data_IF_772118761763
#
_entry.id   IF_772118761763
#
_cell.length_a   1.000
_cell.length_b   1.000
_cell.length_c   1.000
_cell.angle_alpha   90.00
_cell.angle_beta   90.00
_cell.angle_gamma   90.00
#
_symmetry.space_group_name_H-M   'P 1'
#
loop_
_entity.id
_entity.type
_entity.pdbx_description
1 polymer ?
#
# COMPACT_ATOMS: atom_id res chain seq x y z
N UNK A 1 3.40 -12.44 10.41
CA UNK A 1 4.08 -11.63 10.10
C UNK A 1 3.23 -10.27 8.97
N UNK A 2 3.82 -9.14 10.10
CA UNK A 2 3.58 -7.83 9.52
C UNK A 2 3.23 -7.58 7.33
N UNK A 3 2.26 -7.38 7.16
CA UNK A 3 2.72 -7.27 6.10
C UNK A 3 3.30 -6.45 5.32
N UNK A 4 3.43 -4.94 5.98
CA UNK A 4 4.86 -4.43 5.74
C UNK A 4 6.29 -4.72 5.73
N UNK A 5 6.19 -6.14 6.64
CA UNK A 5 7.46 -6.67 6.75
C UNK A 5 7.77 -7.11 5.74
N UNK A 6 7.18 -7.88 5.19
CA UNK A 6 7.05 -8.93 4.12
C UNK A 6 7.46 -8.08 3.15
N UNK A 7 6.81 -7.41 2.44
CA UNK A 7 6.86 -6.35 1.58
C UNK A 7 8.54 -5.76 1.48
N UNK A 8 8.51 -5.40 2.86
CA UNK A 8 10.13 -4.70 3.22
C UNK A 8 11.56 -5.96 2.74
N UNK A 9 10.99 -6.88 3.65
CA UNK A 9 12.46 -7.97 3.57
C UNK A 9 12.43 -9.17 2.40
N UNK A 10 10.90 -8.89 1.56
CA UNK A 10 10.99 -10.17 0.48
C UNK A 10 10.71 -9.22 -1.13
N UNK A 11 10.12 -7.77 -0.85
CA UNK A 11 9.94 -6.88 -2.09
C UNK A 11 8.94 -7.00 -2.17
N UNK A 12 8.48 -6.00 -3.21
CA UNK A 12 7.37 -6.04 -3.99
C UNK A 12 6.49 -7.01 -4.85
N UNK A 13 8.12 -7.06 -5.62
CA UNK A 13 7.42 -8.07 -6.68
C UNK A 13 6.29 -9.83 -6.05
N UNK A 14 7.27 -10.15 -5.00
CA UNK A 14 6.96 -11.26 -4.06
C UNK A 14 5.80 -11.16 -3.95
N UNK A 15 5.48 -9.87 -3.15
CA UNK A 15 4.34 -9.46 -2.44
C UNK A 15 3.20 -9.75 -3.81
N UNK A 16 3.38 -9.58 -4.77
CA UNK A 16 2.49 -9.17 -5.99
C UNK A 16 1.98 -10.92 -6.40
N UNK A 17 3.23 -11.25 -6.53
CA UNK A 17 2.94 -12.64 -6.52
C UNK A 17 1.48 -13.45 -5.85
N UNK A 18 1.90 -13.06 -4.35
CA UNK A 18 1.16 -13.98 -3.10
C UNK A 18 -0.37 -13.57 -3.51
N UNK A 19 -0.41 -11.98 -3.73
CA UNK A 19 -1.90 -11.28 -4.40
C UNK A 19 -2.72 -11.81 -5.40
N UNK A 20 -1.97 -12.07 -6.50
CA UNK A 20 -2.30 -12.45 -7.70
C UNK A 20 -2.43 -14.42 -7.46
N UNK A 21 -2.01 -15.03 -6.95
CA UNK A 21 -2.33 -16.23 -6.76
C UNK A 21 -3.14 -16.67 -5.52
N UNK A 22 -3.35 -15.58 -4.51
CA UNK A 22 -4.38 -16.01 -3.59
C UNK A 22 -5.83 -16.11 -3.99
N UNK A 23 -6.63 -16.82 -3.73
CA UNK A 23 -8.09 -16.82 -3.83
C UNK A 23 -8.89 -15.95 -3.25
N UNK A 24 -9.93 -15.57 -3.92
CA UNK A 24 -10.52 -14.35 -3.11
C UNK A 24 -11.13 -14.58 -2.59
N UNK A 25 -11.53 -15.53 -1.79
CA UNK A 25 -12.30 -15.83 -0.31
C UNK A 25 -10.88 -16.08 0.80
N UNK A 26 -9.79 -16.26 0.43
CA UNK A 26 -8.63 -15.85 1.46
C UNK A 26 -7.65 -14.72 2.16
N UNK A 27 -8.52 -14.77 3.33
CA UNK A 27 -8.46 -13.68 4.16
C UNK A 27 -6.58 -13.65 4.69
N UNK A 28 -5.84 -14.67 4.62
CA UNK A 28 -4.62 -14.78 5.02
C UNK A 28 -4.12 -15.80 4.47
N UNK A 29 -2.16 -15.58 4.72
CA UNK A 29 -1.52 -16.29 4.11
C UNK A 29 -0.29 -16.74 4.40
N UNK A 30 0.51 -17.70 4.71
CA UNK A 30 1.24 -18.35 6.03
C UNK A 30 2.35 -18.68 5.21
N UNK A 31 3.49 -18.38 5.42
CA UNK A 31 5.23 -18.83 5.11
C UNK A 31 5.62 -19.73 5.71
N UNK A 32 5.74 -21.39 5.49
CA UNK A 32 6.27 -22.37 5.92
C UNK A 32 5.71 -22.29 7.28
N UNK A 33 4.43 -22.36 7.84
CA UNK A 33 3.78 -22.95 8.59
C UNK A 33 2.89 -24.10 8.37
N UNK A 34 3.02 -25.45 8.28
CA UNK A 34 3.24 -26.89 8.42
C UNK A 34 1.72 -27.32 9.46
N UNK A 35 0.41 -27.76 8.38
CA UNK A 35 -0.56 -28.25 9.00
C UNK A 35 -0.66 -29.46 9.20
N UNK A 36 -0.51 -30.21 10.60
CA UNK A 36 -0.37 -31.89 10.71
C UNK A 36 -1.79 -31.79 10.05
N UNK A 37 -1.92 -33.14 9.22
CA UNK A 37 -3.57 -33.80 9.21
C UNK A 37 -4.09 -34.18 11.10
N UNK A 38 -5.45 -33.83 11.45
CA UNK A 38 -6.07 -34.47 12.51
C UNK A 38 -5.84 -33.65 13.39
N UNK A 39 -5.26 -32.07 13.56
CA UNK A 39 -5.16 -31.24 14.78
C UNK A 39 -6.49 -30.70 14.70
N UNK A 40 -6.82 -29.73 15.34
CA UNK A 40 -7.47 -28.67 15.81
C UNK A 40 -6.86 -27.91 15.84
N UNK A 41 -6.89 -26.72 14.58
CA UNK A 41 -6.00 -25.38 14.57
C UNK A 41 -6.01 -24.93 15.03
N UNK A 42 -6.13 -24.51 16.92
CA UNK A 42 -5.43 -23.50 17.56
C UNK A 42 -4.35 -22.96 17.14
N UNK A 43 -4.08 -22.34 16.61
CA UNK A 43 -2.51 -21.47 16.05
C UNK A 43 -2.35 -20.88 17.06
N UNK A 44 -1.46 -20.99 18.02
CA UNK A 44 -0.64 -19.79 18.98
C UNK A 44 -0.71 -18.11 18.43
N UNK A 45 -1.41 -17.56 19.27
CA UNK A 45 -0.71 -15.77 18.62
C UNK A 45 0.65 -15.33 18.04
N UNK A 46 1.54 -16.10 18.75
CA UNK A 46 2.44 -16.04 18.14
C UNK A 46 3.14 -16.65 16.95
N UNK A 47 2.38 -18.02 17.18
CA UNK A 47 2.85 -18.40 15.51
C UNK A 47 1.90 -17.48 13.81
N UNK A 48 1.05 -17.12 14.95
CA UNK A 48 -0.01 -16.46 13.38
C UNK A 48 0.96 -15.19 13.24
N UNK A 49 2.03 -14.51 14.55
CA UNK A 49 2.23 -13.35 14.35
C UNK A 49 3.48 -13.28 13.83
N UNK A 50 4.51 -14.66 13.85
CA UNK A 50 5.55 -15.24 12.70
C UNK A 50 5.01 -15.26 11.24
N UNK A 51 4.27 -16.17 11.13
CA UNK A 51 4.21 -17.03 9.53
C UNK A 51 3.23 -16.49 8.49
N UNK A 52 2.18 -16.16 9.69
CA UNK A 52 0.64 -15.31 8.84
C UNK A 52 0.41 -14.05 8.46
N UNK A 53 -0.03 -14.08 7.55
CA UNK A 53 0.23 -12.43 6.87
C UNK A 53 -1.29 -12.22 6.46
N UNK A 54 -1.84 -11.49 7.16
CA UNK A 54 -3.41 -10.48 6.35
C UNK A 54 -3.36 -10.14 5.06
N UNK A 55 -4.26 -11.05 4.22
CA UNK A 55 -4.12 -10.69 2.64
C UNK A 55 -4.86 -9.30 2.75
N UNK A 56 -5.48 -8.77 3.28
CA UNK A 56 -6.50 -7.49 3.18
C UNK A 56 -4.99 -6.71 3.02
N UNK A 57 -4.66 -6.82 4.17
CA UNK A 57 -3.60 -5.58 4.58
C UNK A 57 -2.43 -5.74 3.42
N UNK A 58 -2.15 -6.98 2.67
CA UNK A 58 -1.49 -6.85 1.66
C UNK A 58 -1.65 -6.78 0.52
N UNK A 59 -2.85 -6.75 -0.15
CA UNK A 59 -3.62 -6.37 -1.11
C UNK A 59 -3.46 -4.63 -1.14
N UNK A 60 -3.99 -4.23 -0.01
CA UNK A 60 -4.06 -2.55 0.03
C UNK A 60 -2.81 -2.03 0.04
N UNK A 61 -1.61 -2.84 0.80
CA UNK A 61 -0.17 -1.86 0.66
C UNK A 61 0.55 -2.07 -0.96
N UNK A 62 0.00 -3.43 -1.83
CA UNK A 62 0.86 -3.20 -2.73
C UNK A 62 -0.30 -2.76 -3.74
N UNK A 63 -1.82 -2.26 -3.64
CA UNK A 63 -2.09 -1.17 -3.85
C UNK A 63 -1.80 0.11 -3.90
N UNK A 64 -1.63 0.57 -2.46
CA UNK A 64 -0.63 1.87 -2.35
C UNK A 64 0.53 2.10 -3.12
N UNK A 65 1.41 1.29 -3.06
CA UNK A 65 2.70 1.00 -4.21
C UNK A 65 2.87 1.18 -5.63
N UNK A 66 1.47 0.72 -5.94
CA UNK A 66 1.14 0.77 -7.04
C UNK A 66 0.34 2.60 -7.72
N UNK A 67 -0.69 2.90 -6.86
CA UNK A 67 -0.86 4.55 -7.11
C UNK A 67 0.33 5.35 -6.89
N UNK A 68 1.11 5.15 -6.07
CA UNK A 68 2.78 5.80 -5.64
C UNK A 68 3.26 6.12 -7.37
N UNK A 69 3.69 4.91 -7.55
CA UNK A 69 4.36 4.46 -8.91
C UNK A 69 4.03 5.26 -9.60
N UNK A 70 2.38 5.07 -10.14
CA UNK A 70 1.54 5.77 -11.35
C UNK A 70 1.20 7.61 -10.95
N UNK A 71 1.64 7.87 -10.03
CA UNK A 71 1.78 9.42 -10.10
C UNK A 71 2.89 9.68 -9.60
N UNK A 72 4.07 8.76 -10.01
CA UNK A 72 5.38 9.56 -10.03
C UNK A 72 6.40 9.42 -9.05
N UNK A 73 6.16 8.69 -7.95
CA UNK A 73 6.85 8.92 -7.32
C UNK A 73 6.98 8.90 -5.81
N UNK A 74 7.19 8.56 -4.95
CA UNK A 74 7.21 9.85 -3.48
C UNK A 74 7.35 11.13 -3.16
N UNK A 75 8.14 11.11 -3.79
CA UNK A 75 9.37 12.46 -3.73
C UNK A 75 8.86 13.11 -4.52
N UNK A 76 7.97 13.26 -5.54
CA UNK A 76 6.71 13.94 -5.82
C UNK A 76 5.64 14.15 -5.24
N UNK A 77 5.42 13.21 -4.86
CA UNK A 77 4.11 13.55 -3.81
C UNK A 77 4.07 13.66 -2.25
N UNK A 78 4.96 13.74 -1.33
CA UNK A 78 4.97 14.06 -0.37
C UNK A 78 5.19 16.09 -0.04
N UNK A 79 5.82 16.26 -1.00
CA UNK A 79 5.52 17.60 -1.44
C UNK A 79 4.34 18.23 -1.48
N UNK A 80 3.65 17.74 -2.79
CA UNK A 80 2.19 18.25 -3.05
C UNK A 80 1.37 18.12 -2.76
N UNK A 81 1.51 16.92 -1.17
CA UNK A 81 0.36 16.44 -0.47
C UNK A 81 0.51 16.78 0.74
N UNK A 82 1.98 17.22 1.51
CA UNK A 82 1.96 16.56 3.36
C UNK A 82 2.72 18.53 3.14
N UNK A 83 2.76 19.10 2.47
CA UNK A 83 3.69 20.55 2.65
C UNK A 83 2.67 21.59 2.40
N UNK A 84 1.78 21.42 1.62
CA UNK A 84 1.28 22.30 0.92
C UNK A 84 -0.52 22.14 1.26
N UNK A 85 -0.90 23.61 2.30
CA UNK A 85 -2.27 24.00 2.01
C UNK A 85 -2.72 24.54 0.84
N UNK A 86 -2.11 24.34 -0.31
CA UNK A 86 -2.47 24.88 -1.42
C UNK A 86 -3.44 23.88 -2.21
N UNK A 87 -3.83 22.62 -1.86
CA UNK A 87 -4.52 21.81 -2.40
C UNK A 87 -6.01 21.50 -1.39
N UNK A 88 -6.18 22.38 -0.42
CA UNK A 88 -7.62 22.74 0.06
C UNK A 88 -8.46 22.44 -0.91
N UNK A 89 -9.34 21.60 -0.95
CA UNK A 89 -10.60 21.93 -1.71
C UNK A 89 -10.57 20.63 -2.63
N UNK A 90 -9.31 20.36 -3.17
CA UNK A 90 -9.79 19.23 -4.17
C UNK A 90 -9.64 17.59 -3.47
N UNK A 91 -10.57 17.08 -4.23
CA UNK A 91 -11.25 15.62 -4.04
C UNK A 91 -10.29 14.33 -5.13
N UNK A 92 -9.78 15.30 -6.49
CA UNK A 92 -8.91 14.22 -6.89
C UNK A 92 -7.62 14.10 -7.51
N UNK A 93 -6.60 13.85 -7.84
CA UNK A 93 -5.79 13.99 -8.29
C UNK A 93 -5.34 13.15 -9.73
N UNK A 94 -4.62 13.31 -10.77
CA UNK A 94 -4.45 12.54 -12.06
C UNK A 94 -2.88 12.97 -12.27
N UNK A 95 -2.22 11.60 -12.86
CA UNK A 95 -1.18 11.81 -13.87
C UNK A 95 -1.48 12.65 -14.93
N UNK A 96 -0.70 13.78 -15.74
CA UNK A 96 -1.54 14.18 -16.74
C UNK A 96 -0.20 13.74 -17.82
N UNK A 97 -0.24 13.66 -18.96
CA UNK A 97 1.14 13.00 -19.99
C UNK A 97 2.07 13.53 -20.12
N UNK A 98 2.31 15.30 -19.42
CA UNK A 98 3.59 16.06 -19.35
C UNK A 98 4.14 15.55 -18.52
N UNK A 99 3.61 14.16 -17.19
CA UNK A 99 4.53 13.98 -16.19
C UNK A 99 4.31 14.95 -15.13
N UNK A 100 3.27 15.88 -15.04
CA UNK A 100 2.75 16.58 -13.96
C UNK A 100 1.35 16.56 -13.29
N UNK A 101 1.08 16.73 -11.86
CA UNK A 101 -0.06 16.32 -11.07
C UNK A 101 -1.02 17.61 -11.55
N UNK A 102 -2.44 16.95 -11.98
CA UNK A 102 -3.85 17.48 -11.49
C UNK A 102 -4.45 17.30 -10.87
N UNK A 103 -5.18 18.53 -9.94
CA UNK A 103 -5.64 18.32 -9.30
C UNK A 103 -6.83 18.53 -9.42
N UNK A 104 -8.26 17.90 -9.03
CA UNK A 104 -9.65 18.21 -9.85
C UNK A 104 -10.54 18.21 -8.60
N UNK A 105 -11.65 18.92 -8.28
CA UNK A 105 -12.56 18.96 -7.28
C UNK A 105 -13.50 18.55 -7.95
N UNK A 106 -14.57 17.44 -7.13
CA UNK A 106 -15.75 17.23 -7.90
C UNK A 106 -16.79 17.81 -7.63
N UNK A 107 -16.99 19.33 -7.37
CA UNK A 107 -17.92 19.86 -7.14
C UNK A 107 -17.95 20.80 -8.37
N UNK A 108 -16.80 21.00 -9.20
CA UNK A 108 -16.67 21.70 -9.89
C UNK A 108 -16.02 21.28 -11.44
N UNK A 109 -15.16 20.39 -11.28
CA UNK A 109 -14.67 19.60 -12.99
C UNK A 109 -15.07 18.48 -12.92
N UNK A 110 -15.28 17.70 -14.54
CA UNK A 110 -15.32 16.75 -14.44
C UNK A 110 -14.11 15.70 -14.08
N UNK A 111 -14.54 14.80 -13.83
CA UNK A 111 -13.47 13.49 -13.27
C UNK A 111 -13.46 12.54 -14.32
N UNK A 112 -11.94 12.64 -14.85
CA UNK A 112 -11.76 11.61 -15.82
C UNK A 112 -11.19 10.25 -15.03
N UNK A 113 -12.12 8.82 -16.22
CA UNK A 113 -11.53 8.03 -15.64
C UNK A 113 -9.80 7.52 -15.31
N UNK A 114 -9.24 6.93 -14.12
CA UNK A 114 -8.28 7.48 -13.67
C UNK A 114 -7.33 8.04 -12.70
N UNK A 115 -8.19 9.30 -12.27
CA UNK A 115 -8.30 9.93 -10.98
C UNK A 115 -8.49 9.83 -9.90
N UNK A 116 -7.53 9.35 -9.07
CA UNK A 116 -7.33 8.78 -7.90
C UNK A 116 -8.25 9.99 -6.88
N UNK A 117 -8.35 9.85 -6.05
CA UNK A 117 -8.78 10.26 -4.67
C UNK A 117 -7.62 10.72 -3.63
N UNK A 118 -8.06 11.93 -3.12
CA UNK A 118 -6.68 12.75 -2.89
C UNK A 118 -6.29 11.70 -1.40
N UNK A 119 -7.59 11.18 -0.78
CA UNK A 119 -7.72 10.14 0.21
C UNK A 119 -7.09 9.05 0.03
N UNK A 120 -7.31 8.30 -1.00
CA UNK A 120 -6.46 6.93 -1.20
C UNK A 120 -5.29 7.53 -1.22
N UNK A 121 -4.40 8.41 -1.91
CA UNK A 121 -3.42 8.76 -2.39
C UNK A 121 -2.61 9.13 -0.67
N UNK A 122 -3.24 9.82 0.38
CA UNK A 122 -3.09 10.06 1.16
C UNK A 122 -2.52 8.97 1.98
N UNK A 123 -3.22 7.85 2.46
CA UNK A 123 -3.25 6.27 2.12
C UNK A 123 -2.00 5.71 1.97
N UNK A 124 -2.13 6.07 0.63
CA UNK A 124 -0.61 5.55 0.13
C UNK A 124 0.21 5.68 0.25
N UNK A 125 0.69 6.77 0.47
CA UNK A 125 1.83 7.66 1.12
C UNK A 125 2.01 6.86 2.57
N UNK A 126 1.03 7.05 3.35
CA UNK A 126 1.52 6.48 4.93
C UNK A 126 1.53 4.71 4.96
N UNK A 127 1.35 4.14 3.93
CA UNK A 127 1.48 2.97 3.65
C UNK A 127 3.02 3.14 3.50
N UNK A 128 3.79 3.66 2.36
CA UNK A 128 4.97 3.64 1.90
C UNK A 128 5.86 4.34 3.21
N UNK A 129 5.48 5.17 3.95
CA UNK A 129 6.20 5.46 5.16
C UNK A 129 5.93 4.44 6.25
N UNK A 130 4.77 3.57 6.21
CA UNK A 130 5.09 1.93 7.02
C UNK A 130 5.98 1.58 6.49
N UNK A 131 6.23 0.72 5.50
CA UNK A 131 7.16 0.10 4.77
C UNK A 131 8.42 0.43 4.83
N UNK A 132 8.77 1.43 4.49
CA UNK A 132 9.86 2.25 4.13
C UNK A 132 11.18 3.13 4.78
N UNK A 133 9.82 4.07 5.69
CA UNK A 133 10.03 5.22 6.51
C UNK A 133 10.63 4.88 8.48
N UNK A 134 10.50 3.63 8.53
CA UNK A 134 11.08 2.68 9.42
C UNK A 134 12.44 2.98 9.56
N UNK A 135 13.28 3.28 8.94
CA UNK A 135 14.73 3.11 8.70
C UNK A 135 15.43 4.39 8.13
N UNK A 136 16.13 5.85 8.93
CA UNK A 136 16.97 6.51 9.06
C UNK A 136 16.79 7.84 9.88
N UNK A 137 16.91 7.54 11.16
CA UNK A 137 17.21 8.02 11.86
C UNK A 137 18.89 7.98 12.38
N UNK A 138 19.69 7.31 11.74
CA UNK A 138 21.10 6.80 12.44
C UNK A 138 21.91 8.03 12.54
N UNK A 139 22.66 8.75 13.20
CA UNK A 139 23.23 9.50 13.23
C UNK A 139 24.43 9.44 12.02
N UNK A 140 24.98 10.90 11.31
CA UNK A 140 26.02 11.25 10.96
C UNK A 140 25.92 13.03 10.94
#
# INVERSE_FOLDING_TARGET
MKASKLIRDKGLQYAKEIVDSAPDNATEWNEGYEFQCGQSVEISPADREKYFVDLVELKRLVESLKIISDLGGVEKLTPAFITTDKHVGYTHVRMVGNGRLSFLDDFCDFIPDGSISIKRVMTAIRDHESIYGGGESHAN
#
